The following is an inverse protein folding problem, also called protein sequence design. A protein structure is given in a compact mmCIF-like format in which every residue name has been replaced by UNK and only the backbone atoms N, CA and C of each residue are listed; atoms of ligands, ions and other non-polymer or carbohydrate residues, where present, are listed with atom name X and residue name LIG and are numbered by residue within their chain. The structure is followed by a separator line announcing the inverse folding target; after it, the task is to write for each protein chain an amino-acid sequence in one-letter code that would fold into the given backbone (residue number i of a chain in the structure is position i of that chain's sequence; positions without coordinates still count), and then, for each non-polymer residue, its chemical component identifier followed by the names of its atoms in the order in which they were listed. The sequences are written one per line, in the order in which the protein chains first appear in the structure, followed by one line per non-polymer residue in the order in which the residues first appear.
data_IF_550609141543
#
_entry.id   IF_550609141543
#
_cell.length_a   1.000
_cell.length_b   1.000
_cell.length_c   1.000
_cell.angle_alpha   90.00
_cell.angle_beta   90.00
_cell.angle_gamma   90.00
#
_symmetry.space_group_name_H-M   'P 1'
#
loop_
_entity.id
_entity.type
_entity.pdbx_description
1 polymer ?
#
# COMPACT_ATOMS: atom_id res chain seq x y z
N UNK A 1 -20.89 -12.82 -10.28
CA UNK A 1 -20.97 -11.67 -9.61
C UNK A 1 -20.79 -10.55 -10.53
N UNK A 2 -19.50 -10.03 -11.08
CA UNK A 2 -19.84 -9.08 -11.73
C UNK A 2 -20.56 -8.93 -12.96
N UNK A 3 -20.62 -9.92 -13.70
CA UNK A 3 -21.66 -10.15 -15.13
C UNK A 3 -22.95 -10.03 -14.59
N UNK A 4 -23.79 -10.38 -13.83
CA UNK A 4 -24.59 -10.30 -12.61
C UNK A 4 -25.09 -8.56 -12.41
N UNK A 5 -23.54 -8.23 -11.68
CA UNK A 5 -23.87 -6.44 -11.45
C UNK A 5 -24.19 -5.73 -12.37
N UNK A 6 -23.28 -6.31 -13.69
CA UNK A 6 -22.89 -5.40 -15.06
C UNK A 6 -24.80 -5.47 -15.92
N UNK A 7 -25.35 -6.78 -15.82
CA UNK A 7 -26.73 -7.24 -16.35
C UNK A 7 -27.81 -5.81 -15.88
N UNK A 8 -27.62 -6.06 -14.39
CA UNK A 8 -28.83 -5.56 -13.35
C UNK A 8 -27.89 -3.70 -13.55
N UNK A 9 -27.07 -3.08 -14.18
CA UNK A 9 -26.90 -2.36 -14.39
C UNK A 9 -27.12 -1.63 -15.91
N UNK A 10 -27.33 -2.66 -17.10
CA UNK A 10 -26.92 -2.40 -17.95
C UNK A 10 -27.55 -0.70 -18.59
N UNK A 11 -29.17 -1.36 -18.59
CA UNK A 11 -30.06 0.17 -18.76
C UNK A 11 -29.06 1.73 -18.52
N UNK A 12 -28.79 1.70 -16.74
CA UNK A 12 -28.07 2.97 -16.61
C UNK A 12 -27.06 2.94 -16.89
N UNK A 13 -25.99 2.84 -17.46
CA UNK A 13 -24.91 2.34 -17.95
C UNK A 13 -25.08 3.37 -19.67
N UNK A 14 -26.14 2.50 -20.17
CA UNK A 14 -26.58 2.79 -22.06
C UNK A 14 -26.91 4.43 -21.46
N UNK A 15 -27.93 4.66 -20.34
CA UNK A 15 -28.31 5.83 -20.86
C UNK A 15 -27.65 7.58 -19.68
N UNK A 16 -26.44 6.86 -19.61
CA UNK A 16 -25.42 7.78 -18.12
C UNK A 16 -24.31 8.35 -18.86
N UNK A 17 -23.58 6.93 -19.92
CA UNK A 17 -22.34 7.40 -20.14
C UNK A 17 -22.00 8.14 -20.96
N UNK A 18 -20.98 8.93 -21.10
CA UNK A 18 -20.67 9.97 -21.78
C UNK A 18 -19.69 9.36 -23.07
N UNK A 19 -19.07 10.34 -24.01
CA UNK A 19 -18.54 9.97 -25.36
C UNK A 19 -16.90 9.85 -24.86
N UNK A 20 -16.24 10.70 -23.57
CA UNK A 20 -15.34 10.65 -22.89
C UNK A 20 -14.78 9.31 -22.41
N UNK A 21 -15.98 8.90 -21.60
CA UNK A 21 -15.84 7.54 -20.69
C UNK A 21 -15.81 6.47 -21.65
N UNK A 22 -16.45 6.28 -22.72
CA UNK A 22 -16.67 5.12 -23.97
C UNK A 22 -15.78 5.29 -24.53
N UNK A 23 -14.98 5.81 -24.99
CA UNK A 23 -13.97 6.09 -25.98
C UNK A 23 -12.94 5.17 -25.06
N UNK A 24 -12.09 5.83 -23.96
CA UNK A 24 -11.51 5.58 -22.80
C UNK A 24 -12.04 3.67 -22.38
N UNK A 25 -12.86 3.11 -22.27
CA UNK A 25 -13.79 2.05 -22.26
C UNK A 25 -13.26 1.23 -23.31
N UNK A 26 -13.42 1.97 -24.33
CA UNK A 26 -12.79 1.08 -25.73
C UNK A 26 -11.59 0.74 -26.23
N UNK A 27 -10.67 1.61 -25.25
CA UNK A 27 -9.07 1.86 -25.72
C UNK A 27 -8.97 0.64 -24.88
N UNK A 28 -8.90 0.77 -23.37
CA UNK A 28 -8.91 -0.22 -22.21
C UNK A 28 -9.22 -1.63 -22.55
N UNK A 29 -10.07 -1.41 -22.60
CA UNK A 29 -10.92 -3.50 -23.11
C UNK A 29 -10.28 -3.66 -24.45
N UNK A 30 -9.84 -3.07 -25.17
CA UNK A 30 -8.75 -3.03 -26.34
C UNK A 30 -7.12 -3.54 -26.10
N UNK A 31 -6.38 -2.72 -24.69
CA UNK A 31 -5.33 -2.72 -24.15
C UNK A 31 -5.55 -4.24 -23.17
N UNK A 32 -6.70 -4.64 -22.50
CA UNK A 32 -6.72 -5.72 -21.76
C UNK A 32 -7.04 -7.09 -22.39
N UNK A 33 -6.97 -6.44 -23.84
CA UNK A 33 -7.17 -7.83 -25.03
C UNK A 33 -8.78 -8.58 -24.13
N UNK A 34 -9.66 -7.93 -23.96
CA UNK A 34 -10.82 -8.26 -24.10
C UNK A 34 -11.72 -8.00 -24.98
N UNK A 35 -11.20 -6.99 -26.18
CA UNK A 35 -11.62 -6.43 -27.50
C UNK A 35 -10.58 -6.72 -28.53
N UNK A 36 -11.10 -7.47 -29.44
CA UNK A 36 -10.37 -7.17 -30.12
C UNK A 36 -10.21 -6.13 -31.15
N UNK A 37 -9.25 -5.94 -32.18
CA UNK A 37 -9.49 -4.34 -32.84
C UNK A 37 -11.13 -4.43 -33.73
N UNK A 38 -10.94 -5.41 -34.49
CA UNK A 38 -12.36 -5.95 -35.68
C UNK A 38 -13.41 -5.30 -34.63
N UNK A 39 -13.48 -5.95 -33.31
CA UNK A 39 -14.59 -5.81 -32.16
C UNK A 39 -15.02 -4.05 -31.70
N UNK A 40 -13.75 -3.09 -31.38
CA UNK A 40 -13.65 -2.12 -31.31
C UNK A 40 -14.31 -1.48 -32.40
N UNK A 41 -13.57 -1.68 -33.59
CA UNK A 41 -14.25 -0.81 -34.75
C UNK A 41 -15.67 -0.78 -34.81
N UNK A 42 -15.76 -2.25 -34.56
CA UNK A 42 -17.74 -2.79 -35.15
C UNK A 42 -18.01 -1.41 -33.94
N UNK A 43 -18.04 -1.53 -32.54
CA UNK A 43 -18.83 -0.65 -31.33
C UNK A 43 -18.71 0.51 -32.02
N UNK A 44 -17.06 1.00 -32.39
CA UNK A 44 -16.86 2.75 -32.73
C UNK A 44 -17.51 2.70 -34.33
N UNK A 45 -17.59 2.67 -34.96
CA UNK A 45 -18.02 2.41 -36.34
C UNK A 45 -19.57 2.17 -37.43
N UNK A 46 -19.87 1.24 -36.30
CA UNK A 46 -21.29 0.75 -36.92
C UNK A 46 -22.34 1.35 -36.25
N UNK A 47 -22.08 1.63 -35.20
CA UNK A 47 -22.61 2.19 -34.18
C UNK A 47 -23.37 3.91 -34.23
N UNK A 48 -24.61 4.27 -34.71
CA UNK A 48 -24.57 6.09 -34.67
C UNK A 48 -24.68 7.06 -33.83
N UNK A 49 -25.10 6.20 -32.54
CA UNK A 49 -25.15 7.11 -31.31
C UNK A 49 -24.04 6.66 -30.46
N UNK A 50 -24.03 7.68 -29.12
CA UNK A 50 -23.10 7.28 -28.12
C UNK A 50 -24.12 6.24 -27.09
N UNK A 51 -25.22 6.20 -27.32
CA UNK A 51 -26.44 4.89 -26.07
C UNK A 51 -26.07 3.46 -27.71
N UNK A 52 -26.02 3.77 -28.82
CA UNK A 52 -26.05 2.42 -29.84
C UNK A 52 -24.66 1.68 -29.59
N UNK A 53 -23.83 2.93 -29.28
CA UNK A 53 -21.97 2.46 -29.18
C UNK A 53 -22.26 1.70 -27.83
N UNK A 54 -22.56 2.51 -26.63
CA UNK A 54 -22.79 1.46 -25.00
C UNK A 54 -23.42 0.40 -24.98
N UNK A 55 -24.79 0.50 -26.01
CA UNK A 55 -25.24 -0.89 -25.70
C UNK A 55 -24.46 -2.49 -26.38
N UNK A 56 -23.68 -2.35 -27.66
CA UNK A 56 -23.32 -2.80 -28.33
C UNK A 56 -22.06 -3.55 -27.41
N UNK A 57 -21.06 -2.14 -26.89
CA UNK A 57 -19.83 -2.12 -25.96
C UNK A 57 -20.36 -3.23 -25.09
N UNK A 58 -21.19 -2.79 -23.98
CA UNK A 58 -22.02 -4.09 -22.82
C UNK A 58 -22.39 -5.03 -23.11
N UNK A 59 -22.89 -4.98 -24.20
CA UNK A 59 -23.28 -6.50 -24.46
C UNK A 59 -22.28 -7.71 -25.11
N UNK A 60 -21.49 -6.64 -25.82
CA UNK A 60 -19.72 -7.42 -25.99
C UNK A 60 -19.37 -8.17 -24.65
N UNK A 61 -19.16 -7.14 -23.58
CA UNK A 61 -18.35 -7.57 -22.71
C UNK A 61 -19.25 -8.34 -21.52
N UNK A 62 -20.13 -8.42 -21.61
CA UNK A 62 -21.26 -9.90 -21.12
C UNK A 62 -21.11 -10.90 -21.76
N UNK A 63 -21.14 -11.13 -23.21
CA UNK A 63 -20.95 -12.52 -23.54
C UNK A 63 -19.44 -12.89 -23.08
N UNK A 64 -18.83 -12.36 -22.73
CA UNK A 64 -16.97 -12.40 -22.54
C UNK A 64 -16.99 -12.70 -22.00
N UNK A 65 -17.63 -12.92 -20.41
CA UNK A 65 -18.01 -13.20 -19.03
C UNK A 65 -17.70 -12.62 -17.59
N UNK A 66 -17.67 -13.00 -16.65
CA UNK A 66 -17.46 -12.64 -15.42
C UNK A 66 -16.32 -11.55 -15.44
N UNK A 67 -15.28 -12.04 -16.14
CA UNK A 67 -13.88 -11.30 -16.01
C UNK A 67 -14.15 -9.99 -16.98
N UNK A 68 -14.04 -9.93 -17.95
CA UNK A 68 -14.37 -8.90 -19.06
C UNK A 68 -15.51 -7.95 -17.94
N UNK A 69 -16.10 -8.42 -17.94
CA UNK A 69 -17.53 -7.51 -16.99
C UNK A 69 -16.30 -6.40 -16.10
N UNK A 70 -15.22 -7.43 -15.32
CA UNK A 70 -15.07 -7.12 -14.45
C UNK A 70 -14.24 -5.67 -14.62
N UNK A 71 -13.10 -5.97 -15.62
CA UNK A 71 -12.38 -5.11 -16.40
C UNK A 71 -13.25 -3.59 -16.56
N UNK A 72 -14.32 -3.88 -17.26
CA UNK A 72 -15.20 -2.80 -17.52
C UNK A 72 -15.69 -2.10 -16.16
N UNK A 73 -16.23 -2.96 -15.39
CA UNK A 73 -16.24 -2.25 -13.98
C UNK A 73 -15.52 -1.41 -12.91
N UNK A 74 -13.86 -1.74 -13.42
CA UNK A 74 -13.26 -0.99 -12.76
C UNK A 74 -12.34 -0.28 -13.31
N UNK A 75 -12.51 -0.17 -15.02
CA UNK A 75 -12.40 1.33 -15.73
C UNK A 75 -13.40 2.40 -15.13
N UNK A 76 -14.71 1.90 -15.07
CA UNK A 76 -15.49 3.43 -15.00
C UNK A 76 -15.43 3.58 -13.32
N UNK A 77 -15.29 2.72 -12.32
CA UNK A 77 -14.66 2.94 -10.93
C UNK A 77 -13.68 3.94 -10.71
N UNK A 78 -12.39 3.87 -11.51
CA UNK A 78 -11.24 4.65 -11.72
C UNK A 78 -10.87 5.88 -12.38
N UNK A 79 -12.04 6.22 -13.67
CA UNK A 79 -12.26 7.03 -14.27
C UNK A 79 -13.37 7.86 -14.40
N UNK A 80 -13.92 7.35 -14.23
CA UNK A 80 -15.71 8.10 -14.04
C UNK A 80 -16.55 7.73 -12.64
N UNK A 81 -15.84 8.42 -11.57
CA UNK A 81 -16.43 8.39 -10.68
C UNK A 81 -18.04 8.79 -10.66
N UNK A 82 -18.24 9.75 -11.41
CA UNK A 82 -19.92 10.43 -11.33
C UNK A 82 -20.47 9.12 -11.91
N UNK A 83 -20.20 8.80 -12.83
CA UNK A 83 -20.97 7.18 -13.34
C UNK A 83 -21.06 6.03 -12.33
N UNK A 84 -19.86 5.90 -11.83
CA UNK A 84 -19.93 4.71 -10.88
C UNK A 84 -20.56 4.69 -9.83
N UNK A 85 -20.90 6.28 -8.87
CA UNK A 85 -21.87 6.70 -7.87
C UNK A 85 -23.20 6.06 -8.69
N UNK A 86 -23.06 6.63 -9.96
CA UNK A 86 -24.74 6.67 -10.39
C UNK A 86 -24.97 5.48 -10.47
N UNK A 87 -24.20 4.54 -11.24
CA UNK A 87 -24.43 2.81 -11.48
C UNK A 87 -24.62 1.97 -10.41
N UNK A 88 -24.06 2.39 -9.10
CA UNK A 88 -23.52 1.98 -7.53
C UNK A 88 -23.14 0.91 -7.83
N UNK A 89 -22.32 1.42 -8.67
CA UNK A 89 -20.79 0.26 -9.01
C UNK A 89 -20.13 0.49 -7.78
N UNK A 90 -19.76 1.91 -6.50
CA UNK A 90 -19.01 1.86 -5.49
C UNK A 90 -19.53 1.20 -3.96
N UNK A 91 -20.48 0.71 -4.73
CA UNK A 91 -20.75 -0.20 -3.07
C UNK A 91 -20.41 -1.60 -3.52
N UNK A 92 -19.48 -2.59 -5.22
CA UNK A 92 -18.42 -3.08 -4.89
C UNK A 92 -17.55 -2.72 -4.27
N UNK A 93 -16.83 -1.92 -3.67
CA UNK A 93 -15.98 -1.81 -3.23
C UNK A 93 -16.14 -1.92 -1.28
N UNK A 94 -17.44 -1.80 -1.09
CA UNK A 94 -18.02 -1.87 0.28
C UNK A 94 -17.97 -3.61 0.54
N UNK A 95 -17.92 -4.59 -0.39
CA UNK A 95 -18.04 -5.54 -0.62
C UNK A 95 -16.23 -6.27 -0.63
N UNK A 96 -15.62 -5.62 -0.38
CA UNK A 96 -14.28 -5.52 -0.25
C UNK A 96 -13.54 -5.52 1.09
N UNK A 97 -14.25 -5.11 1.79
CA UNK A 97 -14.04 -4.72 3.68
C UNK A 97 -14.99 -5.91 4.32
N UNK A 98 -14.42 -6.94 4.99
CA UNK A 98 -15.15 -7.75 5.60
C UNK A 98 -16.04 -7.40 6.18
N UNK A 99 -17.24 -8.14 5.70
CA UNK A 99 -18.47 -7.64 6.06
C UNK A 99 -19.26 -7.51 7.79
N UNK A 100 -20.13 -6.16 7.44
CA UNK A 100 -20.38 -6.06 9.04
C UNK A 100 -19.80 -6.82 10.23
N UNK A 101 -19.42 -7.09 11.01
CA UNK A 101 -19.33 -7.39 12.34
C UNK A 101 -20.99 -7.32 12.49
N UNK A 102 -21.67 -7.72 13.75
CA UNK A 102 -22.74 -7.43 14.47
C UNK A 102 -22.32 -5.83 14.96
N UNK A 103 -23.13 -4.98 15.14
CA UNK A 103 -23.19 -4.04 15.30
C UNK A 103 -22.04 -3.24 16.83
N UNK A 104 -20.55 -3.99 16.47
CA UNK A 104 -19.69 -3.00 17.41
C UNK A 104 -19.89 -1.39 16.78
N UNK A 105 -19.82 -0.46 18.16
CA UNK A 105 -19.70 0.93 18.20
C UNK A 105 -18.69 1.44 16.91
N UNK A 106 -18.80 2.11 16.31
CA UNK A 106 -18.23 3.27 15.50
C UNK A 106 -16.55 3.22 15.46
N UNK A 107 -16.21 2.29 15.44
CA UNK A 107 -14.47 2.06 15.30
C UNK A 107 -13.97 2.75 14.32
N UNK A 108 -14.28 4.10 14.33
CA UNK A 108 -12.82 5.22 13.45
C UNK A 108 -12.11 5.73 14.40
N UNK A 109 -11.76 5.25 15.41
CA UNK A 109 -10.95 5.62 16.35
C UNK A 109 -9.83 4.46 17.05
N UNK A 110 -8.11 5.23 17.14
CA UNK A 110 -7.59 3.87 17.75
C UNK A 110 -7.78 3.36 19.05
N UNK A 111 -8.23 2.08 19.03
CA UNK A 111 -8.57 1.29 20.36
C UNK A 111 -7.41 1.39 21.33
N UNK A 112 -7.39 2.01 22.13
CA UNK A 112 -6.50 1.45 23.11
C UNK A 112 -6.20 0.78 24.14
N UNK A 113 -4.98 0.76 24.23
CA UNK A 113 -4.40 -0.34 25.50
C UNK A 113 -4.76 -0.34 26.80
N UNK A 114 -5.39 -0.86 27.66
CA UNK A 114 -5.82 -0.58 28.92
C UNK A 114 -4.57 -0.88 29.63
N UNK A 115 -4.36 -0.19 30.56
CA UNK A 115 -2.76 0.04 31.62
C UNK A 115 -2.40 -1.33 32.12
N UNK A 116 -3.80 -1.87 32.60
CA UNK A 116 -3.86 -3.13 32.95
C UNK A 116 -3.07 -4.63 32.32
N UNK A 117 -3.45 -4.50 30.69
CA UNK A 117 -3.13 -5.50 29.96
C UNK A 117 -1.62 -4.94 28.94
N UNK A 118 -1.27 -3.62 29.69
CA UNK A 118 -0.24 -3.11 28.98
C UNK A 118 0.81 -3.76 30.06
N UNK A 119 0.69 -3.59 31.84
CA UNK A 119 1.88 -4.03 32.23
C UNK A 119 1.86 -5.39 32.43
N UNK A 120 0.90 -6.33 32.69
CA UNK A 120 0.83 -7.53 32.46
C UNK A 120 1.23 -8.35 31.35
N UNK A 121 1.16 -7.79 30.07
CA UNK A 121 2.23 -8.20 29.00
C UNK A 121 3.63 -7.49 28.82
N UNK A 122 4.20 -6.35 29.14
CA UNK A 122 5.05 -6.14 29.78
C UNK A 122 5.60 -6.95 30.49
N UNK A 123 5.34 -7.08 31.66
CA UNK A 123 5.99 -7.34 33.06
C UNK A 123 6.04 -9.34 32.19
N UNK A 124 4.74 -10.36 31.24
CA UNK A 124 5.10 -11.39 31.37
C UNK A 124 6.16 -11.36 30.10
N UNK A 125 6.52 -11.10 29.01
CA UNK A 125 7.40 -10.66 28.04
C UNK A 125 8.69 -10.16 28.17
N UNK A 126 9.31 -9.43 29.59
CA UNK A 126 10.27 -8.58 29.85
C UNK A 126 11.48 -8.79 29.08
N UNK A 127 12.11 -8.78 28.31
CA UNK A 127 13.50 -8.76 27.72
C UNK A 127 13.09 -9.91 26.38
N UNK A 128 11.88 -10.00 26.28
CA UNK A 128 12.02 -11.04 25.18
C UNK A 128 11.08 -9.74 23.90
N UNK A 129 10.77 -8.90 24.47
CA UNK A 129 10.01 -7.70 23.30
C UNK A 129 11.14 -6.59 23.29
N UNK A 130 10.84 -5.52 22.00
CA UNK A 130 11.65 -4.20 22.30
C UNK A 130 10.91 -3.73 23.48
N UNK A 131 11.93 -2.96 24.40
CA UNK A 131 11.90 -1.63 25.33
C UNK A 131 11.23 -1.30 24.68
N UNK A 132 10.20 -0.53 25.75
CA UNK A 132 9.13 0.44 25.60
C UNK A 132 9.69 2.05 26.68
N UNK A 133 10.14 2.72 25.90
CA UNK A 133 10.31 3.97 26.96
C UNK A 133 9.15 4.48 28.07
N UNK A 134 8.97 4.80 29.03
CA UNK A 134 8.37 5.33 29.87
C UNK A 134 7.26 7.00 28.93
N UNK A 135 6.02 7.08 28.68
CA UNK A 135 5.78 8.36 28.09
C UNK A 135 6.32 9.49 28.19
N UNK A 136 6.67 10.32 29.54
CA UNK A 136 7.10 11.00 29.70
C UNK A 136 8.37 11.29 29.25
N UNK A 137 9.07 10.31 28.91
CA UNK A 137 10.32 10.42 29.09
C UNK A 137 10.99 10.30 27.19
N UNK A 138 9.88 9.66 26.58
CA UNK A 138 9.75 9.47 25.36
C UNK A 138 9.49 10.23 24.34
N UNK A 139 10.20 10.72 23.22
CA UNK A 139 9.58 11.40 22.01
C UNK A 139 10.09 10.55 21.18
N UNK A 140 8.62 10.02 20.48
CA UNK A 140 8.29 9.30 18.72
C UNK A 140 8.34 10.39 18.06
N UNK A 141 9.40 9.95 16.90
CA UNK A 141 9.01 10.73 15.28
C UNK A 141 9.07 9.77 14.37
N UNK A 142 7.80 10.32 13.69
CA UNK A 142 7.84 9.50 12.33
C UNK A 142 7.98 10.93 11.16
N UNK A 143 8.30 10.28 9.83
CA UNK A 143 8.17 11.13 8.59
C UNK A 143 7.42 10.80 7.53
N UNK A 144 6.72 10.96 6.94
CA UNK A 144 5.99 11.15 5.93
C UNK A 144 6.31 11.60 4.78
N UNK A 145 6.48 11.15 3.23
CA UNK A 145 7.12 11.63 2.50
C UNK A 145 5.81 11.02 1.31
N UNK A 146 5.12 12.34 0.65
CA UNK A 146 4.28 11.94 -0.30
C UNK A 146 4.19 13.07 -1.47
N UNK A 147 4.32 12.36 -2.71
CA UNK A 147 4.42 12.94 -4.07
C UNK A 147 2.87 12.65 -4.91
N UNK A 148 2.41 13.86 -4.72
CA UNK A 148 1.14 13.37 -5.16
C UNK A 148 0.98 14.27 -6.84
N UNK A 149 1.96 15.68 -7.45
CA UNK A 149 1.80 16.31 -8.13
C UNK A 149 3.17 16.04 -8.35
N UNK A 150 3.47 15.56 -10.41
CA UNK A 150 4.42 15.16 -10.80
C UNK A 150 4.38 15.89 -12.28
N UNK A 151 6.03 16.44 -12.91
CA UNK A 151 5.81 16.61 -14.20
C UNK A 151 5.79 16.21 -15.29
N UNK A 152 5.95 14.72 -15.34
CA UNK A 152 5.82 13.73 -16.52
C UNK A 152 5.20 12.68 -16.44
N UNK A 153 4.24 11.98 -14.70
CA UNK A 153 3.70 11.22 -14.91
C UNK A 153 2.12 11.96 -14.07
N UNK A 154 1.12 11.20 -14.05
CA UNK A 154 -0.13 11.43 -14.05
C UNK A 154 -0.22 11.74 -12.07
N UNK A 155 -1.60 12.69 -11.95
CA UNK A 155 -1.12 12.72 -10.68
C UNK A 155 -1.64 11.67 -9.41
N UNK A 156 -1.16 11.78 -8.19
CA UNK A 156 -1.57 10.34 -7.28
C UNK A 156 -2.89 10.92 -6.55
N UNK A 157 -4.21 11.58 -7.57
CA UNK A 157 -5.49 11.87 -6.67
C UNK A 157 -5.98 10.92 -5.80
N UNK A 158 -6.38 11.60 -4.69
CA UNK A 158 -6.75 10.57 -3.32
C UNK A 158 -6.01 10.39 -2.43
N UNK A 159 -4.22 11.03 -2.85
CA UNK A 159 -3.51 10.36 -1.74
C UNK A 159 -3.13 11.27 -0.40
N UNK A 160 -3.96 12.50 -1.01
CA UNK A 160 -4.05 13.66 0.72
C UNK A 160 -4.56 12.56 1.24
N UNK A 161 -5.72 11.78 1.72
CA UNK A 161 -6.75 11.11 2.61
C UNK A 161 -5.63 9.81 3.06
N UNK A 162 -4.66 9.63 2.13
CA UNK A 162 -3.58 8.92 3.00
C UNK A 162 -2.59 9.23 4.18
N UNK A 163 -2.98 10.55 3.33
CA UNK A 163 -1.24 11.03 4.39
C UNK A 163 -2.28 11.75 5.31
N UNK A 164 -3.53 12.59 5.29
CA UNK A 164 -4.29 12.57 6.77
C UNK A 164 -4.29 11.34 7.46
N UNK A 165 -4.84 10.40 6.79
CA UNK A 165 -5.30 8.97 7.77
C UNK A 165 -3.78 8.58 8.62
N UNK A 166 -2.93 8.33 7.57
CA UNK A 166 -1.24 8.11 8.52
C UNK A 166 -1.02 8.77 9.48
N UNK A 167 -1.29 10.45 9.42
CA UNK A 167 -0.69 11.26 10.28
C UNK A 167 -1.47 10.92 11.61
N UNK A 168 -3.02 11.31 11.32
CA UNK A 168 -3.81 10.55 12.44
C UNK A 168 -3.34 9.57 13.34
N UNK A 169 -3.16 8.31 12.39
CA UNK A 169 -2.64 6.96 13.46
C UNK A 169 -1.57 7.62 13.98
N UNK A 170 -0.36 7.82 13.51
CA UNK A 170 0.81 7.97 14.07
C UNK A 170 0.86 8.54 15.36
N UNK A 171 0.11 9.64 15.14
CA UNK A 171 -0.10 10.79 16.40
C UNK A 171 -0.98 10.28 17.51
N UNK A 172 -1.81 9.32 16.95
CA UNK A 172 -2.50 8.48 18.07
C UNK A 172 -1.77 7.69 18.38
N UNK A 173 -0.71 6.88 17.78
CA UNK A 173 0.39 6.08 18.57
C UNK A 173 1.58 7.12 19.28
N UNK A 174 1.55 7.88 19.45
CA UNK A 174 2.20 9.16 20.43
C UNK A 174 3.50 9.65 19.63
N UNK A 175 3.90 9.19 18.27
CA UNK A 175 4.35 9.98 16.95
C UNK A 175 4.23 11.33 17.14
N UNK A 176 5.31 12.49 17.01
CA UNK A 176 5.13 13.75 16.17
C UNK A 176 5.66 13.23 15.05
N UNK A 177 5.05 13.88 13.74
CA UNK A 177 4.68 13.73 12.64
C UNK A 177 5.50 14.86 11.71
N UNK A 178 6.22 14.79 11.23
CA UNK A 178 7.09 15.37 9.63
C UNK A 178 6.37 15.00 8.88
N UNK A 179 5.26 16.26 7.79
CA UNK A 179 4.97 15.50 6.45
C UNK A 179 5.81 16.14 5.36
N UNK A 180 6.07 15.78 4.71
CA UNK A 180 7.09 16.32 3.06
C UNK A 180 6.00 15.98 2.09
N UNK A 181 6.39 16.77 1.16
CA UNK A 181 5.16 17.07 -0.31
C UNK A 181 6.22 17.92 -1.35
N UNK A 182 5.97 16.81 -2.67
CA UNK A 182 6.61 17.66 -3.67
C UNK A 182 8.17 17.81 -3.60
N UNK A 183 8.72 16.73 -3.50
CA UNK A 183 10.01 16.29 -3.52
C UNK A 183 10.55 15.72 -4.64
N UNK A 184 11.87 16.01 -5.36
CA UNK A 184 12.87 15.09 -5.56
C UNK A 184 13.33 14.06 -5.27
N UNK A 185 13.97 13.12 -6.28
CA UNK A 185 14.50 11.86 -5.28
C UNK A 185 15.80 12.21 -4.50
N UNK A 186 16.34 13.51 -5.04
CA UNK A 186 17.37 14.39 -4.31
C UNK A 186 17.18 14.92 -2.81
N UNK A 187 15.96 15.45 -3.03
CA UNK A 187 15.11 16.35 -1.53
C UNK A 187 14.32 15.04 -0.77
N UNK A 188 14.15 14.09 -1.55
CA UNK A 188 13.58 13.04 -0.42
C UNK A 188 15.00 12.63 0.39
N UNK A 189 16.30 12.22 -0.59
CA UNK A 189 17.12 11.47 0.43
C UNK A 189 17.57 12.64 1.41
N UNK A 190 17.75 14.26 1.20
CA UNK A 190 18.05 14.96 2.00
C UNK A 190 17.25 15.01 3.37
N UNK A 191 15.60 15.26 3.03
CA UNK A 191 14.89 15.18 3.63
C UNK A 191 14.78 13.71 5.44
N UNK A 192 15.26 12.89 4.28
CA UNK A 192 15.45 11.21 5.30
C UNK A 192 16.67 11.85 5.94
N UNK A 193 17.80 12.25 5.70
CA UNK A 193 19.29 12.55 6.24
C UNK A 193 18.96 13.49 7.26
N UNK A 194 18.46 14.25 7.00
CA UNK A 194 18.42 15.59 8.35
C UNK A 194 17.28 15.26 9.71
N UNK A 195 16.20 14.12 8.75
CA UNK A 195 15.08 13.01 9.85
C UNK A 195 16.16 12.04 10.67
N UNK A 196 17.12 11.63 10.08
CA UNK A 196 18.21 10.21 10.47
C UNK A 196 18.89 11.17 11.45
N UNK A 197 19.22 12.66 11.38
CA UNK A 197 19.94 13.58 12.23
C UNK A 197 19.56 14.22 13.54
N UNK A 198 17.82 13.90 13.30
CA UNK A 198 17.35 14.90 14.77
C UNK A 198 17.97 14.08 16.13
N UNK A 199 17.95 15.17 16.68
CA UNK A 199 19.05 14.39 18.50
C UNK A 199 17.55 13.61 19.43
N UNK A 200 16.46 13.94 19.07
CA UNK A 200 15.52 13.37 19.55
C UNK A 200 15.22 11.76 19.55
N UNK A 201 15.76 10.99 18.58
CA UNK A 201 15.67 9.96 18.51
C UNK A 201 16.52 9.32 19.77
N UNK A 202 17.45 10.02 20.20
CA UNK A 202 18.36 9.39 21.43
C UNK A 202 16.71 8.92 22.28
N UNK A 203 15.86 9.93 22.38
CA UNK A 203 15.02 9.51 23.68
C UNK A 203 13.38 8.67 23.14
N UNK A 204 14.00 8.65 21.85
CA UNK A 204 13.11 7.34 20.97
C UNK A 204 13.31 5.65 21.59
N UNK A 205 12.21 4.83 21.33
CA UNK A 205 12.58 3.81 21.26
C UNK A 205 11.90 3.30 20.00
N UNK A 206 11.56 3.73 18.95
CA UNK A 206 11.11 3.44 17.63
C UNK A 206 10.94 4.83 16.49
N UNK A 207 10.39 4.53 15.48
CA UNK A 207 10.62 5.52 14.30
C UNK A 207 9.81 4.78 12.78
N UNK A 208 9.00 5.51 12.17
CA UNK A 208 8.14 5.35 11.25
C UNK A 208 8.57 6.33 9.94
N UNK A 209 8.64 5.49 8.94
CA UNK A 209 8.70 5.86 8.08
C UNK A 209 7.95 6.06 6.94
N UNK A 210 7.04 6.83 6.26
CA UNK A 210 5.71 6.28 5.58
C UNK A 210 6.45 6.93 3.92
N UNK A 211 6.31 6.36 3.05
CA UNK A 211 7.04 6.77 1.98
C UNK A 211 5.86 6.57 0.41
N UNK A 212 5.53 7.60 -0.13
CA UNK A 212 4.15 7.44 -1.11
C UNK A 212 4.62 8.21 -2.32
N UNK A 213 4.66 7.45 -3.27
CA UNK A 213 5.04 8.01 -4.45
C UNK A 213 4.34 6.50 -5.63
N UNK A 214 4.27 7.61 -7.19
CA UNK A 214 4.72 6.57 -8.03
C UNK A 214 6.09 5.72 -7.62
N UNK A 215 6.48 4.69 -8.63
CA UNK A 215 7.94 4.30 -8.06
C UNK A 215 7.96 3.00 -9.29
N UNK A 216 9.24 2.58 -9.01
CA UNK A 216 9.37 1.49 -9.90
C UNK A 216 10.47 0.39 -9.24
N UNK A 217 10.55 -0.67 -9.65
CA UNK A 217 11.02 -2.09 -9.20
C UNK A 217 12.76 -1.54 -8.16
N UNK A 218 13.49 -0.97 -8.36
CA UNK A 218 14.48 0.03 -7.51
C UNK A 218 14.30 0.77 -7.06
N UNK A 219 13.24 1.77 -6.65
CA UNK A 219 12.96 2.52 -6.04
C UNK A 219 11.66 3.35 -6.25
N UNK A 220 11.60 4.69 -5.26
CA UNK A 220 10.51 5.69 -5.47
C UNK A 220 10.58 6.66 -6.34
N UNK A 221 9.87 7.38 -6.59
CA UNK A 221 9.84 8.34 -7.93
C UNK A 221 9.94 9.48 -7.25
N UNK A 222 10.97 10.26 -7.81
CA UNK A 222 10.99 11.77 -7.36
C UNK A 222 9.98 12.39 -8.29
N UNK A 223 9.45 14.01 -7.82
CA UNK A 223 8.51 14.90 -8.94
C UNK A 223 8.66 14.99 -10.43
N UNK A 224 10.27 15.17 -10.88
CA UNK A 224 10.36 15.18 -12.05
C UNK A 224 11.32 14.06 -12.92
N UNK A 225 10.54 12.79 -12.06
CA UNK A 225 10.73 11.60 -12.59
C UNK A 225 10.10 11.69 -14.73
N UNK A 226 11.09 11.12 -15.40
CA UNK A 226 10.66 11.25 -16.79
C UNK A 226 11.39 9.79 -16.98
N UNK A 227 11.27 8.92 -18.13
CA UNK A 227 11.91 7.48 -18.41
C UNK A 227 13.55 7.92 -19.44
N UNK A 228 13.48 9.84 -19.87
CA UNK A 228 14.74 10.34 -19.80
C UNK A 228 15.61 10.60 -19.39
N UNK A 229 15.16 10.87 -17.96
CA UNK A 229 15.48 11.61 -16.51
C UNK A 229 15.17 11.12 -15.36
N UNK A 230 15.49 9.86 -15.19
CA UNK A 230 14.83 9.14 -13.67
C UNK A 230 15.37 9.77 -12.74
N UNK A 231 14.53 10.34 -12.02
CA UNK A 231 14.28 11.35 -10.72
C UNK A 231 13.91 9.90 -9.83
N UNK A 232 15.03 8.66 -9.25
CA UNK A 232 14.75 7.91 -8.16
C UNK A 232 15.19 7.84 -7.23
N UNK A 233 14.84 7.43 -6.02
CA UNK A 233 15.42 7.63 -4.55
C UNK A 233 14.89 6.28 -4.64
N UNK A 234 16.67 5.04 -4.44
CA UNK A 234 16.74 3.67 -4.52
C UNK A 234 16.46 3.32 -2.98
N UNK A 235 15.49 2.35 -2.74
CA UNK A 235 15.46 1.62 -1.63
C UNK A 235 16.34 1.78 -0.88
N UNK A 236 17.37 0.80 -1.17
CA UNK A 236 18.60 0.77 -0.56
C UNK A 236 19.32 1.62 -0.15
N UNK A 237 18.71 2.96 -0.09
CA UNK A 237 19.48 4.56 0.13
C UNK A 237 18.96 4.69 1.63
N UNK A 238 17.27 4.57 1.53
CA UNK A 238 16.44 4.50 2.87
C UNK A 238 17.09 3.89 4.24
N UNK A 239 18.03 2.29 3.41
CA UNK A 239 18.24 1.64 4.60
C UNK A 239 19.40 1.74 5.52
N UNK A 240 20.52 2.50 3.87
CA UNK A 240 22.12 3.29 4.26
C UNK A 240 21.73 3.95 5.30
N UNK A 241 20.77 5.04 5.12
CA UNK A 241 20.44 6.58 5.68
C UNK A 241 20.24 6.01 7.51
N UNK A 242 19.28 4.71 7.56
CA UNK A 242 18.98 4.83 8.92
C UNK A 242 19.81 3.37 9.53
N UNK A 243 20.75 2.91 8.87
CA UNK A 243 21.80 1.61 9.47
C UNK A 243 22.25 1.93 10.96
N UNK A 244 22.79 1.25 11.53
CA UNK A 244 23.40 1.32 13.14
C UNK A 244 24.37 2.28 12.69
N UNK A 245 25.42 2.05 11.16
CA UNK A 245 26.53 2.80 11.29
C UNK A 245 26.25 4.43 11.15
N UNK A 246 25.39 5.03 10.16
CA UNK A 246 24.96 6.18 9.69
C UNK A 246 24.30 6.83 10.58
N UNK A 247 22.97 6.00 11.08
CA UNK A 247 22.02 6.65 12.55
C UNK A 247 22.24 6.09 13.93
N UNK A 248 23.32 6.42 14.23
CA UNK A 248 23.65 5.39 16.08
C UNK A 248 22.46 5.63 17.03
N UNK A 249 21.48 6.61 17.20
CA UNK A 249 20.76 7.02 17.91
C UNK A 249 19.63 6.50 17.69
N UNK A 250 19.51 5.58 16.61
CA UNK A 250 18.27 4.30 16.16
C UNK A 250 18.95 2.70 16.39
N UNK A 251 19.89 2.94 16.87
CA UNK A 251 20.83 1.48 17.34
C UNK A 251 19.85 0.64 18.38
N UNK A 252 19.32 -0.08 18.73
CA UNK A 252 18.64 -1.63 19.07
C UNK A 252 16.72 -0.81 18.81
N UNK A 253 16.74 0.02 18.50
CA UNK A 253 15.14 0.50 17.88
C UNK A 253 14.68 0.07 17.07
N UNK A 254 12.95 -0.33 16.75
CA UNK A 254 12.54 -0.55 15.75
C UNK A 254 12.57 0.99 15.24
N UNK A 255 12.61 0.45 13.30
CA UNK A 255 12.63 0.94 12.42
C UNK A 255 11.80 0.50 11.23
N UNK A 256 10.52 1.33 11.52
CA UNK A 256 9.36 0.85 10.30
C UNK A 256 9.18 1.91 8.98
N UNK A 257 9.63 0.92 8.17
CA UNK A 257 8.92 1.92 7.04
C UNK A 257 7.91 1.45 6.02
N UNK A 258 6.81 1.90 5.58
CA UNK A 258 5.84 2.01 5.06
C UNK A 258 6.12 2.23 3.86
N UNK A 259 5.92 1.66 2.87
CA UNK A 259 5.78 1.94 1.36
C UNK A 259 4.96 1.99 0.31
N UNK A 260 3.95 2.84 0.07
CA UNK A 260 3.22 3.08 -0.85
C UNK A 260 3.28 3.34 -2.10
N UNK A 261 3.73 2.62 -2.87
CA UNK A 261 4.04 2.54 -4.67
C UNK A 261 3.93 1.90 -5.22
N UNK A 262 4.03 1.49 -6.45
CA UNK A 262 3.94 0.77 -7.57
C UNK A 262 5.51 0.18 -7.94
N UNK A 263 5.66 -1.39 -8.19
CA UNK A 263 6.96 -2.01 -8.00
C UNK A 263 7.00 -2.95 -9.21
N UNK A 264 6.27 -2.07 -10.38
CA UNK A 264 6.74 -2.87 -11.59
C UNK A 264 5.31 -2.20 -12.81
N UNK A 265 4.93 -2.97 -13.55
CA UNK A 265 3.75 -2.84 -14.51
C UNK A 265 2.98 -4.04 -14.67
N UNK A 266 2.48 -5.15 -13.69
CA UNK A 266 2.45 -6.21 -14.09
C UNK A 266 1.10 -6.54 -12.76
N UNK A 267 0.45 -6.77 -13.24
CA UNK A 267 -1.47 -6.37 -12.29
C UNK A 267 -1.10 -7.46 -10.66
N UNK A 268 -0.68 -8.36 -10.96
CA UNK A 268 -0.44 -9.35 -9.94
C UNK A 268 -0.79 -10.74 -9.91
N UNK A 269 -1.95 -10.83 -11.09
CA UNK A 269 -2.81 -11.82 -11.40
C UNK A 269 -1.72 -13.04 -12.00
N UNK A 270 -2.20 -14.32 -11.85
CA UNK A 270 -1.76 -15.38 -12.13
C UNK A 270 -3.28 -16.25 -12.21
N UNK A 271 -3.20 -16.81 -13.03
CA UNK A 271 -4.83 -18.00 -13.24
C UNK A 271 -3.93 -19.47 -12.97
N UNK A 272 -4.19 -19.97 -12.18
CA UNK A 272 -3.46 -21.49 -11.86
C UNK A 272 -4.59 -21.92 -12.32
N UNK A 273 -4.42 -22.90 -13.32
CA UNK A 273 -5.27 -24.45 -13.70
C UNK A 273 -4.19 -25.33 -13.14
N UNK A 274 -5.00 -26.12 -11.93
CA UNK A 274 -4.47 -27.22 -11.00
C UNK A 274 -3.63 -28.50 -11.77
N UNK A 275 -2.17 -27.93 -11.80
CA UNK A 275 -1.58 -29.08 -12.12
C UNK A 275 0.48 -28.30 -11.97
N UNK A 276 1.08 -29.44 -10.90
CA UNK A 276 1.95 -28.81 -9.89
C UNK A 276 3.26 -28.83 -11.44
N UNK A 277 3.62 -27.69 -11.13
CA UNK A 277 5.20 -27.80 -12.13
C UNK A 277 6.14 -27.85 -10.61
N UNK A 278 6.99 -28.79 -10.60
CA UNK A 278 7.85 -28.18 -9.34
C UNK A 278 9.34 -28.01 -10.15
N UNK A 279 9.80 -26.39 -9.44
CA UNK A 279 11.36 -26.25 -9.71
C UNK A 279 11.84 -26.20 -8.18
N UNK A 280 13.02 -26.55 -8.44
CA UNK A 280 13.59 -26.88 -7.44
C UNK A 280 15.22 -26.02 -7.63
N UNK A 281 15.34 -24.96 -6.54
CA UNK A 281 16.87 -24.55 -6.60
C UNK A 281 17.47 -24.59 -5.14
N UNK A 282 18.61 -24.75 -5.66
CA UNK A 282 19.44 -25.28 -4.23
C UNK A 282 20.67 -24.23 -4.46
N UNK A 283 20.37 -23.99 -2.99
CA UNK A 283 21.50 -22.91 -2.28
C UNK A 283 22.64 -23.24 -1.64
N UNK A 284 23.72 -23.30 -2.13
CA UNK A 284 25.18 -24.30 -0.89
C UNK A 284 25.56 -22.70 -0.19
N UNK A 285 25.37 -22.84 1.46
CA UNK A 285 26.61 -22.54 2.36
C UNK A 285 27.61 -22.87 2.74
N UNK A 286 28.90 -22.04 2.24
CA UNK A 286 30.18 -22.46 3.29
C UNK A 286 30.44 -21.77 4.30
N UNK A 287 30.60 -21.95 5.34
CA UNK A 287 30.73 -21.57 6.74
C UNK A 287 32.00 -20.78 6.62
N UNK A 288 32.51 -19.37 7.08
CA UNK A 288 33.51 -18.63 7.53
C UNK A 288 33.95 -18.55 8.97
N UNK A 289 35.46 -18.77 9.37
CA UNK A 289 35.75 -19.17 10.29
C UNK A 289 35.61 -17.48 10.70
N UNK A 290 35.70 -17.16 11.98
CA UNK A 290 35.35 -15.78 12.87
C UNK A 290 36.41 -15.81 13.61
N UNK A 291 37.92 -15.14 13.79
CA UNK A 291 38.56 -14.80 14.94
C UNK A 291 38.31 -13.68 15.73
N UNK A 292 38.20 -13.50 16.97
CA UNK A 292 37.81 -12.38 18.01
C UNK A 292 38.77 -11.41 18.18
N UNK A 293 38.72 -10.22 18.10
CA UNK A 293 38.97 -9.01 18.77
C UNK A 293 38.07 -8.49 19.46
N UNK A 294 38.19 -8.02 20.83
CA UNK A 294 37.18 -7.11 21.19
C UNK A 294 36.80 -5.86 20.84
N UNK A 295 36.00 -5.82 19.76
CA UNK A 295 35.44 -4.63 19.39
C UNK A 295 33.92 -5.03 19.45
N UNK A 296 32.95 -4.44 19.85
CA UNK A 296 31.53 -4.94 19.64
C UNK A 296 31.26 -4.90 18.52
N UNK A 297 31.10 -5.93 17.70
CA UNK A 297 30.93 -6.03 16.32
C UNK A 297 29.10 -5.86 16.40
N UNK A 298 28.38 -4.72 15.67
CA UNK A 298 27.52 -4.63 15.50
C UNK A 298 27.05 -5.08 14.24
N UNK A 299 25.77 -5.17 13.79
CA UNK A 299 24.94 -5.45 12.59
C UNK A 299 24.80 -4.50 12.19
N UNK A 300 25.11 -3.68 10.83
CA UNK A 300 25.06 -2.84 9.93
C UNK A 300 23.87 -2.70 9.48
N UNK A 301 22.65 -3.44 9.48
CA UNK A 301 20.98 -3.25 9.21
C UNK A 301 20.85 -4.40 10.00
N UNK A 302 20.48 -4.18 10.90
CA UNK A 302 19.48 -4.50 12.43
C UNK A 302 18.14 -4.02 12.70
N UNK A 303 16.94 -4.08 13.15
CA UNK A 303 16.15 -3.73 13.75
C UNK A 303 14.86 -3.33 12.50
N UNK A 304 15.13 -3.41 11.49
CA UNK A 304 13.90 -2.90 10.91
C UNK A 304 13.27 -3.72 10.26
N UNK A 305 12.32 -3.22 9.78
CA UNK A 305 10.64 -3.68 8.90
C UNK A 305 10.41 -2.98 7.97
N UNK A 306 10.57 -3.65 6.52
CA UNK A 306 9.62 -2.94 5.39
C UNK A 306 8.08 -3.37 4.98
N UNK A 307 6.98 -2.64 5.29
CA UNK A 307 5.86 -3.04 4.83
C UNK A 307 5.32 -2.59 3.63
N UNK A 308 5.82 -3.11 2.35
CA UNK A 308 5.43 -2.46 0.82
C UNK A 308 3.60 -3.20 0.35
N UNK A 309 3.53 -1.91 -0.26
CA UNK A 309 2.03 -2.21 -0.89
C UNK A 309 1.93 -2.97 -1.87
N UNK A 310 2.82 -4.02 -2.17
CA UNK A 310 2.52 -4.63 -3.37
C UNK A 310 4.13 -5.72 -3.44
N UNK A 311 3.87 -6.84 -3.87
CA UNK A 311 5.07 -7.89 -4.68
C UNK A 311 6.45 -7.01 -5.19
N UNK A 312 7.26 -7.01 -5.70
CA UNK A 312 8.44 -7.05 -6.56
C UNK A 312 7.27 -7.07 -8.17
N UNK A 313 7.53 -6.27 -9.06
CA UNK A 313 7.14 -6.38 -10.35
C UNK A 313 5.48 -5.83 -10.60
N UNK A 314 4.92 -5.34 -9.62
CA UNK A 314 3.64 -5.74 -9.49
C UNK A 314 2.87 -4.01 -8.92
N UNK A 315 2.16 -3.71 -9.47
CA UNK A 315 1.22 -2.53 -9.04
C UNK A 315 0.42 -2.39 -8.00
N UNK A 316 0.45 -1.23 -7.46
CA UNK A 316 -0.68 -0.89 -6.18
C UNK A 316 -2.10 0.03 -6.22
N UNK A 317 -2.71 -0.50 -5.70
CA UNK A 317 -3.83 0.49 -6.25
C UNK A 317 -4.69 1.66 -5.32
N UNK A 318 -5.04 2.61 -5.63
CA UNK A 318 -5.45 3.82 -5.57
C UNK A 318 -6.96 4.19 -6.01
N UNK A 319 -8.00 4.73 -4.90
CA UNK A 319 -9.51 5.29 -5.26
C UNK A 319 -9.18 6.45 -5.22
N UNK A 320 -9.61 7.58 -6.07
CA UNK A 320 -9.75 8.89 -5.84
C UNK A 320 -9.79 9.39 -4.76
N UNK A 321 -11.46 9.04 -4.51
CA UNK A 321 -12.03 9.10 -3.33
C UNK A 321 -11.91 8.70 -2.25
N UNK A 322 -11.38 7.42 -2.10
CA UNK A 322 -10.94 6.13 -0.55
C UNK A 322 -9.57 6.36 -0.50
N UNK A 323 -8.47 7.01 -1.01
CA UNK A 323 -7.01 6.64 -1.29
C UNK A 323 -6.98 5.25 -1.21
N UNK A 324 -5.58 5.15 -0.98
CA UNK A 324 -5.25 3.91 -1.31
C UNK A 324 -5.76 2.52 -0.54
N UNK A 325 -5.97 1.54 -1.26
CA UNK A 325 -6.28 0.34 -0.76
C UNK A 325 -5.84 -0.25 0.30
N UNK A 326 -4.30 -0.02 0.40
CA UNK A 326 -3.41 -0.84 1.24
C UNK A 326 -2.95 0.24 2.42
N UNK A 327 -3.27 1.63 2.53
CA UNK A 327 -2.95 2.43 3.25
C UNK A 327 -4.47 2.41 4.18
N UNK A 328 -5.52 2.57 3.67
CA UNK A 328 -6.97 2.18 4.29
C UNK A 328 -6.88 0.98 5.05
N UNK A 329 -6.85 0.02 4.60
CA UNK A 329 -6.26 -1.46 5.35
C UNK A 329 -5.51 -1.02 6.48
N UNK A 330 -4.32 -0.79 5.94
CA UNK A 330 -3.21 -0.59 7.19
C UNK A 330 -3.93 0.36 8.40
N UNK A 331 -4.30 1.53 8.24
CA UNK A 331 -4.88 2.11 9.36
C UNK A 331 -6.13 1.00 10.31
N UNK A 332 -6.88 0.83 9.27
CA UNK A 332 -7.90 0.01 10.22
C UNK A 332 -7.59 -1.41 10.61
N UNK A 333 -6.54 -2.08 10.21
CA UNK A 333 -5.63 -2.85 11.35
C UNK A 333 -4.65 -2.76 12.44
N UNK A 334 -4.20 -1.55 12.26
CA UNK A 334 -3.76 -0.58 13.24
C UNK A 334 -4.67 0.12 14.23
N UNK A 335 -5.93 0.65 13.96
CA UNK A 335 -6.56 0.87 14.88
C UNK A 335 -7.52 -0.38 15.42
N UNK A 336 -7.49 -1.34 15.07
CA UNK A 336 -8.30 -2.37 15.48
C UNK A 336 -7.42 -3.21 16.79
N UNK A 337 -6.08 -3.69 16.24
CA UNK A 337 -5.44 -4.45 16.31
C UNK A 337 -4.08 -4.39 17.51
N UNK A 338 -3.40 -3.11 16.71
CA UNK A 338 -2.34 -2.80 17.91
C UNK A 338 -2.75 -2.27 19.11
N UNK A 339 -3.12 -2.43 20.11
CA UNK A 339 -3.28 -2.23 21.64
C UNK A 339 -3.26 -3.73 22.40
N UNK A 340 -3.38 -4.72 20.96
CA UNK A 340 -2.69 -6.22 21.94
C UNK A 340 -2.59 -7.47 20.92
N UNK A 341 -2.02 -6.88 19.49
CA UNK A 341 -0.97 -7.42 18.49
C UNK A 341 0.48 -7.18 18.53
N UNK A 342 1.34 -7.87 18.16
CA UNK A 342 3.00 -6.97 17.71
C UNK A 342 2.51 -6.04 16.42
N UNK A 343 3.71 -5.43 16.05
CA UNK A 343 3.57 -5.06 14.75
C UNK A 343 3.53 -6.13 13.85
N UNK A 344 4.15 -7.16 14.06
CA UNK A 344 3.89 -8.32 12.40
C UNK A 344 2.74 -8.65 12.39
N UNK A 345 2.47 -9.33 13.53
CA UNK A 345 0.92 -9.46 13.41
C UNK A 345 -0.05 -8.83 12.80
N UNK A 346 -0.09 -7.53 13.45
CA UNK A 346 -1.08 -6.27 12.34
C UNK A 346 -0.64 -6.24 11.28
N UNK A 347 0.60 -6.30 10.48
CA UNK A 347 0.94 -6.41 8.74
C UNK A 347 0.32 -7.50 8.28
N UNK A 348 0.47 -8.76 9.45
CA UNK A 348 -0.20 -10.24 9.03
C UNK A 348 -1.91 -10.29 8.43
N UNK A 349 -2.18 -9.43 9.42
CA UNK A 349 -4.04 -9.04 9.60
C UNK A 349 -4.07 -8.05 8.35
N UNK A 350 -3.18 -7.07 8.17
CA UNK A 350 -3.28 -6.45 6.34
C UNK A 350 -3.45 -7.48 5.30
N UNK A 351 -2.20 -8.47 5.02
CA UNK A 351 -2.22 -9.59 4.15
C UNK A 351 -3.53 -10.26 4.69
N UNK A 352 -3.42 -11.16 5.45
CA UNK A 352 -4.88 -11.59 5.36
C UNK A 352 -6.18 -11.07 4.31
N UNK A 353 -6.44 -10.24 4.53
CA UNK A 353 -7.53 -8.73 4.13
C UNK A 353 -7.58 -8.56 1.84
N UNK A 354 -6.07 -8.81 1.94
CA UNK A 354 -5.71 -8.98 0.62
C UNK A 354 -5.71 -10.15 -0.28
N UNK A 355 -5.97 -11.36 0.48
CA UNK A 355 -6.05 -13.00 0.34
C UNK A 355 -6.76 -13.52 -0.96
N UNK A 356 -7.70 -12.89 -0.75
CA UNK A 356 -8.77 -13.05 -1.78
C UNK A 356 -8.92 -11.31 -2.23
N UNK A 357 -8.51 -11.46 -3.73
CA UNK A 357 -8.81 -10.09 -4.59
C UNK A 357 -10.15 -10.78 -5.60
N UNK A 358 -10.65 -9.82 -5.05
CA UNK A 358 -12.23 -9.25 -5.48
C UNK A 358 -12.20 -8.66 -6.23
N UNK A 359 -11.36 -7.78 -6.75
CA UNK A 359 -11.35 -6.38 -7.69
C UNK A 359 -10.36 -6.38 -8.67
N UNK A 360 -9.36 -6.48 -8.10
CA UNK A 360 -8.11 -5.92 -8.34
C UNK A 360 -6.80 -6.58 -7.27
N UNK A 361 -5.46 -7.62 -8.04
CA UNK A 361 -4.92 -8.51 -7.40
C UNK A 361 -3.51 -7.22 -6.53
N UNK A 362 -3.46 -7.58 -5.47
CA UNK A 362 -2.17 -6.84 -4.76
C UNK A 362 -2.40 -7.07 -3.71
N UNK A 363 -0.93 -7.87 -3.37
CA UNK A 363 -0.30 -8.40 -2.20
C UNK A 363 1.00 -7.62 -1.82
N UNK A 364 0.29 -7.32 -0.30
CA UNK A 364 1.33 -6.26 0.45
C UNK A 364 2.30 -7.41 1.04
N UNK A 365 3.73 -7.04 1.10
CA UNK A 365 4.44 -7.82 1.56
C UNK A 365 5.59 -7.34 2.65
N UNK A 366 5.85 -8.25 3.61
CA UNK A 366 7.14 -7.88 4.54
C UNK A 366 8.39 -8.05 4.13
N UNK A 367 8.93 -7.04 4.22
CA UNK A 367 10.52 -7.48 3.52
C UNK A 367 11.55 -6.67 4.34
N UNK A 368 12.86 -7.29 4.30
CA UNK A 368 13.74 -6.56 4.90
C UNK A 368 13.64 -7.12 6.35
N UNK A 369 13.22 -8.08 6.86
CA UNK A 369 12.98 -8.28 8.26
C UNK A 369 13.96 -8.80 8.99
N UNK A 370 14.75 -7.90 9.90
CA UNK A 370 15.53 -7.37 10.74
C UNK A 370 15.80 -7.36 12.29
N UNK A 371 14.27 -7.13 12.52
CA UNK A 371 13.87 -7.13 13.89
C UNK A 371 14.14 -8.91 14.64
N UNK A 372 14.78 -8.35 15.58
CA UNK A 372 15.47 -9.73 16.54
C UNK A 372 13.77 -10.34 18.07
N UNK A 373 13.18 -8.77 17.99
CA UNK A 373 12.15 -9.41 19.17
C UNK A 373 10.74 -8.91 18.65
N UNK A 374 9.42 -9.36 19.41
CA UNK A 374 7.86 -8.77 18.76
C UNK A 374 8.30 -7.04 18.85
N UNK A 375 7.65 -6.31 18.45
CA UNK A 375 7.33 -4.81 18.69
C UNK A 375 6.34 -4.42 19.08
N UNK A 376 5.81 -3.97 20.17
CA UNK A 376 4.40 -3.86 20.25
C UNK A 376 4.21 -1.93 20.34
N UNK A 377 2.98 -1.85 19.94
CA UNK A 377 2.84 0.01 20.27
C UNK A 377 1.89 0.53 21.32
N UNK A 378 1.48 -0.09 22.13
CA UNK A 378 0.81 -0.09 23.21
C UNK A 378 0.07 1.25 23.05
N UNK A 379 -1.01 1.54 22.61
CA UNK A 379 -1.31 2.80 22.27
C UNK A 379 -2.38 3.06 23.46
N UNK A 380 -1.81 4.61 24.14
CA UNK A 380 -2.18 5.44 25.43
C UNK A 380 -1.11 5.02 26.17
N UNK A 381 0.14 4.23 26.66
CA UNK A 381 0.64 3.75 27.28
C UNK A 381 2.41 4.35 26.95
#
# INVERSE_FOLDING_TARGET
MADQTLRDKRKLFVSSVNTGTLNGLLDELLEKRVLNQEEMERVRYENATVMDKARALIDSVLRKGSQACQIFICYICDEDAFLAEKMGLSSAFEDIMPGPPEPEESTDTLKLCPHEEFVKLYTEKAGEIYPIKERQDRIRLALIICNIEFDHLPPRNGAELDITGMKNLLEGLGYSVDVKQKLTAKDMESALRAFAARPEHESSDSTFLVLMSHGILSGICGTTFSPENPDVLPYDTIFQIFNNRNCFKLRDKPKVIIIQACRGENLGELWVSDSPAASTDSFSHQPLLLESDVVYKVHVEKDFVAFCSSTPHNVSWRHVTKGSLFIAQLITCFQKYSWCCHLVEVFQKVQQAFEKPNVKAQMPTIERMSMTKPFYLFPGN
#
